data_IF_133809741008
#
_entry.id   IF_133809741008
#
_cell.length_a   1.000
_cell.length_b   1.000
_cell.length_c   1.000
_cell.angle_alpha   90.00
_cell.angle_beta   90.00
_cell.angle_gamma   90.00
#
_symmetry.space_group_name_H-M   'P 1'
#
loop_
_entity.id
_entity.type
_entity.pdbx_description
1 polymer ?
#
# COMPACT_ATOMS: atom_id res chain seq x y z
N UNK A 1 1.04 4.79 4.36
CA UNK A 1 -0.29 4.36 4.07
C UNK A 1 -0.45 4.10 2.75
N UNK A 2 -0.97 2.97 2.33
CA UNK A 2 -1.40 2.86 0.56
C UNK A 2 -2.74 1.61 0.35
N UNK A 3 -3.45 2.13 -0.44
CA UNK A 3 -4.37 0.93 -0.94
C UNK A 3 -4.04 0.84 -2.30
N UNK A 4 -4.08 -0.44 -2.91
CA UNK A 4 -3.44 -1.01 -3.72
C UNK A 4 -2.33 -0.83 -3.98
N UNK A 5 -1.29 -1.45 -2.96
CA UNK A 5 0.28 -1.36 -3.14
C UNK A 5 0.99 -2.48 -4.34
N UNK A 6 1.80 -1.65 -4.85
CA UNK A 6 2.68 -2.63 -5.79
C UNK A 6 2.76 -3.91 -5.79
N UNK A 7 2.63 -4.98 -6.60
CA UNK A 7 3.23 -6.05 -6.54
C UNK A 7 4.51 -6.88 -7.19
N UNK A 8 5.28 -7.12 -6.71
CA UNK A 8 6.37 -8.11 -8.07
C UNK A 8 5.50 -9.63 -8.42
N UNK A 9 5.25 -9.61 -9.63
CA UNK A 9 4.65 -10.82 -9.83
C UNK A 9 3.20 -11.39 -9.26
N UNK A 10 2.62 -9.76 -9.37
CA UNK A 10 1.24 -10.08 -8.82
C UNK A 10 1.16 -10.94 -7.54
N UNK A 11 2.11 -11.12 -6.67
CA UNK A 11 2.10 -12.09 -5.64
C UNK A 11 3.40 -11.30 -3.99
N UNK A 12 4.59 -10.53 -4.56
CA UNK A 12 5.10 -9.74 -3.16
C UNK A 12 5.03 -8.41 -3.08
N UNK A 13 4.99 -7.89 -2.15
CA UNK A 13 4.87 -6.68 -2.12
C UNK A 13 6.39 -5.53 -2.24
N UNK A 14 6.46 -4.93 -3.52
CA UNK A 14 7.90 -3.92 -3.73
C UNK A 14 7.75 -3.24 -2.23
N UNK A 15 9.43 -3.53 -2.43
CA UNK A 15 10.25 -2.67 -1.39
C UNK A 15 10.14 -1.39 -1.17
N UNK A 16 9.58 -0.28 0.18
CA UNK A 16 9.89 1.41 -0.18
C UNK A 16 10.88 2.06 0.02
N UNK A 17 12.17 1.04 0.43
CA UNK A 17 13.46 0.85 0.60
C UNK A 17 14.65 -0.17 -0.03
N UNK A 18 15.86 0.35 0.41
CA UNK A 18 16.58 -1.02 -0.01
C UNK A 18 16.96 -1.57 1.37
N UNK A 19 16.97 -0.96 2.27
CA UNK A 19 17.21 -1.74 3.68
C UNK A 19 15.76 -2.11 4.41
N UNK A 20 14.56 -1.94 3.52
CA UNK A 20 13.19 -2.89 3.91
C UNK A 20 13.65 -4.57 3.52
N UNK A 21 13.25 -5.07 4.00
CA UNK A 21 13.05 -6.78 4.11
C UNK A 21 11.80 -7.26 4.53
N UNK A 22 11.11 -8.44 3.88
CA UNK A 22 9.90 -9.17 4.37
C UNK A 22 10.23 -10.25 5.29
N UNK A 23 10.63 -9.89 6.23
CA UNK A 23 10.91 -11.34 7.34
C UNK A 23 10.08 -12.20 7.45
N UNK A 24 8.40 -12.14 7.27
CA UNK A 24 7.53 -13.16 8.14
C UNK A 24 6.22 -12.78 7.24
N UNK A 25 6.08 -14.00 6.90
CA UNK A 25 4.96 -13.92 6.15
C UNK A 25 3.87 -14.39 6.93
N UNK A 26 2.52 -14.43 7.29
CA UNK A 26 1.21 -14.92 7.89
C UNK A 26 -0.04 -15.20 6.34
N UNK A 27 -0.18 -16.42 6.28
CA UNK A 27 -1.02 -16.69 5.68
C UNK A 27 -2.63 -16.64 6.14
N UNK A 28 -3.52 -17.15 5.46
CA UNK A 28 -5.00 -17.19 5.79
C UNK A 28 -5.22 -15.82 6.75
N UNK A 29 -5.48 -15.15 6.20
CA UNK A 29 -5.65 -13.49 7.14
C UNK A 29 -7.14 -12.47 6.25
N UNK A 30 -7.73 -11.72 6.90
CA UNK A 30 -8.36 -11.37 6.02
C UNK A 30 -8.15 -9.72 6.98
N UNK A 31 -8.26 -8.73 6.50
CA UNK A 31 -8.06 -7.33 6.54
C UNK A 31 -9.12 -6.53 6.12
N UNK A 32 -9.59 -5.62 7.32
CA UNK A 32 -10.70 -4.98 6.96
C UNK A 32 -10.26 -3.35 7.65
N UNK A 33 -10.47 -2.53 6.74
CA UNK A 33 -10.22 -0.90 7.19
C UNK A 33 -11.44 0.41 6.96
N UNK A 34 -11.61 0.87 7.83
CA UNK A 34 -12.83 1.76 7.30
C UNK A 34 -12.68 3.21 8.08
N UNK A 35 -12.59 4.00 7.08
CA UNK A 35 -12.31 5.36 7.42
C UNK A 35 -13.39 6.72 6.88
N UNK A 36 -14.01 7.77 7.67
CA UNK A 36 -14.55 8.58 7.30
C UNK A 36 -15.98 8.40 7.82
N UNK A 37 -16.30 7.45 8.54
CA UNK A 37 -17.48 6.87 9.31
C UNK A 37 -18.29 8.78 9.88
N UNK A 38 -17.87 9.69 9.20
CA UNK A 38 -18.57 10.68 9.66
C UNK A 38 -19.61 11.96 8.11
N UNK A 39 -20.37 12.52 8.72
CA UNK A 39 -21.68 13.40 7.89
C UNK A 39 -20.03 14.73 7.45
N UNK A 40 -20.40 14.50 6.05
CA UNK A 40 -20.72 14.03 4.82
C UNK A 40 -20.15 12.69 4.35
N UNK A 41 -21.00 11.49 4.57
CA UNK A 41 -20.71 10.39 4.59
C UNK A 41 -19.84 9.68 3.10
N UNK A 42 -18.63 10.16 3.02
CA UNK A 42 -17.59 9.86 2.25
C UNK A 42 -16.70 8.87 2.66
N UNK A 43 -17.00 8.51 3.50
CA UNK A 43 -16.09 7.02 3.97
C UNK A 43 -15.70 6.29 3.04
N UNK A 44 -14.05 5.84 3.39
CA UNK A 44 -13.76 4.72 2.88
C UNK A 44 -13.74 3.47 3.25
N UNK A 45 -14.08 2.24 3.10
CA UNK A 45 -14.08 0.69 3.30
C UNK A 45 -13.27 0.35 2.07
N UNK A 46 -12.37 -0.43 2.79
CA UNK A 46 -11.65 -1.58 2.82
C UNK A 46 -11.87 -2.91 2.92
N UNK A 47 -12.32 -3.61 2.45
CA UNK A 47 -12.47 -4.99 2.96
C UNK A 47 -12.08 -6.37 2.23
N UNK A 48 -10.89 -6.62 2.49
CA UNK A 48 -10.28 -7.96 1.86
C UNK A 48 -10.87 -9.23 2.30
N UNK A 49 -10.69 -10.31 1.06
CA UNK A 49 -11.03 -11.59 1.06
C UNK A 49 -9.98 -12.42 2.47
N UNK A 50 -9.73 -13.26 2.25
CA UNK A 50 -8.71 -14.73 3.01
C UNK A 50 -7.39 -14.07 2.06
N UNK A 51 -6.58 -14.02 2.24
CA UNK A 51 -5.03 -13.50 1.98
C UNK A 51 -3.91 -13.55 2.74
N UNK A 52 -3.13 -12.58 2.33
CA UNK A 52 -1.43 -12.76 3.06
C UNK A 52 -1.40 -11.51 3.89
N UNK A 53 -0.50 -11.79 5.01
CA UNK A 53 0.31 -10.44 5.16
C UNK A 53 1.67 -10.72 5.45
N UNK A 54 2.26 -9.92 4.83
CA UNK A 54 3.82 -9.31 4.82
C UNK A 54 4.50 -8.44 6.07
N UNK A 55 5.17 -8.99 6.61
CA UNK A 55 5.69 -8.14 7.72
C UNK A 55 7.26 -7.39 7.71
N UNK A 56 7.52 -6.29 6.80
CA UNK A 56 9.05 -6.18 7.13
C UNK A 56 9.27 -5.13 8.29
N UNK A 57 10.11 -4.21 8.62
CA UNK A 57 10.56 -3.83 9.71
C UNK A 57 10.14 -2.68 10.13
N UNK A 58 9.41 -2.09 8.29
CA UNK A 58 8.51 -0.72 8.19
C UNK A 58 6.77 -0.76 8.54
N UNK A 59 6.59 -1.57 8.04
CA UNK A 59 4.71 -1.45 7.64
C UNK A 59 4.51 -3.31 7.73
N UNK A 60 3.34 -3.26 8.10
CA UNK A 60 2.29 -4.42 7.19
C UNK A 60 1.98 -4.38 5.74
N UNK A 61 1.76 -5.59 5.19
CA UNK A 61 1.10 -5.30 3.77
C UNK A 61 0.41 -6.57 4.03
N UNK A 62 -0.85 -6.37 3.61
CA UNK A 62 -2.23 -7.53 3.31
C UNK A 62 -2.19 -7.58 1.80
N UNK A 63 -2.03 -8.59 1.47
CA UNK A 63 -2.46 -8.61 -0.12
C UNK A 63 -3.25 -10.20 -0.31
N UNK A 64 -4.33 -10.09 -0.53
CA UNK A 64 -5.55 -10.90 -1.20
C UNK A 64 -5.18 -11.79 -2.18
N UNK A 65 -5.59 -13.03 -1.69
CA UNK A 65 -5.43 -14.35 -2.57
C UNK A 65 -6.29 -14.40 -4.08
N UNK A 66 -7.51 -13.89 -4.18
CA UNK A 66 -8.32 -13.76 -4.68
C UNK A 66 -7.67 -12.30 -5.51
N UNK A 67 -7.22 -12.30 -6.75
CA UNK A 67 -7.06 -11.16 -7.69
C UNK A 67 -8.66 -10.61 -8.55
N UNK A 68 -9.55 -11.78 -8.79
CA UNK A 68 -10.76 -11.37 -9.62
C UNK A 68 -11.46 -10.42 -9.68
N UNK A 69 -12.08 -9.71 -8.65
CA UNK A 69 -13.31 -9.18 -8.26
C UNK A 69 -13.32 -8.11 -6.79
N UNK A 70 -12.03 -7.64 -6.87
CA UNK A 70 -12.33 -6.38 -5.90
C UNK A 70 -10.89 -4.88 -6.22
N UNK A 71 -11.77 -4.11 -6.10
CA UNK A 71 -10.90 -2.70 -6.88
C UNK A 71 -9.75 -2.86 -4.99
N UNK A 72 -9.75 -3.72 -4.32
CA UNK A 72 -9.41 -3.70 -3.28
C UNK A 72 -8.10 -4.76 -2.87
N UNK A 73 -7.68 -5.25 -3.39
CA UNK A 73 -6.26 -6.09 -3.70
C UNK A 73 -5.11 -6.04 -2.71
N UNK A 74 -4.71 -5.02 -2.06
CA UNK A 74 -3.66 -5.18 -1.25
C UNK A 74 -3.66 -3.68 -0.72
N UNK A 75 -2.83 -3.95 0.62
CA UNK A 75 -3.20 -2.39 1.60
C UNK A 75 -2.02 -2.63 2.57
N UNK A 76 -1.28 -1.35 2.12
CA UNK A 76 0.10 -1.44 3.44
C UNK A 76 -0.03 -0.36 5.06
N UNK A 77 0.18 -1.26 5.86
CA UNK A 77 0.01 -0.54 7.10
C UNK A 77 1.44 -0.25 7.47
N UNK A 78 1.70 1.12 7.65
CA UNK A 78 3.12 1.65 8.07
C UNK A 78 2.73 1.11 9.48
N UNK A 79 4.23 0.94 10.61
CA UNK A 79 3.81 1.09 12.05
C UNK A 79 3.85 2.28 12.38
N UNK A 80 4.58 3.78 11.76
CA UNK A 80 4.28 4.81 12.29
C UNK A 80 2.99 5.72 12.12
N UNK A 81 2.48 5.24 10.84
CA UNK A 81 0.64 5.63 10.43
C UNK A 81 -0.49 4.77 12.10
N UNK A 82 0.31 4.15 12.74
CA UNK A 82 -0.76 3.28 13.98
C UNK A 82 -0.76 4.10 14.77
N UNK A 83 -1.68 4.63 15.11
CA UNK A 83 -1.99 5.14 16.72
C UNK A 83 -2.03 4.40 17.92
N UNK A 84 -2.89 3.41 17.76
CA UNK A 84 -3.56 2.46 18.92
C UNK A 84 -3.44 0.97 18.17
N UNK A 85 -3.50 0.13 19.05
CA UNK A 85 -3.35 -1.50 18.17
C UNK A 85 -4.18 -1.77 19.80
N UNK A 86 -4.71 -3.32 19.45
CA UNK A 86 -4.87 -3.91 20.25
C UNK A 86 -4.47 -5.65 19.74
N UNK A 87 -3.95 -6.78 20.41
CA UNK A 87 -4.27 -8.27 19.99
C UNK A 87 -5.15 -8.47 20.29
N UNK A 88 -7.00 -9.00 20.35
CA UNK A 88 -7.69 -9.70 20.89
C UNK A 88 -7.80 -11.26 20.23
N UNK A 89 -7.90 -12.03 21.39
CA UNK A 89 -8.56 -13.00 21.36
C UNK A 89 -10.12 -13.42 21.80
N UNK A 90 -11.26 -13.57 21.38
CA UNK A 90 -12.35 -14.23 21.66
C UNK A 90 -12.69 -15.22 22.69
N UNK A 91 -13.95 -15.11 22.65
CA UNK A 91 -14.06 -16.75 23.92
C UNK A 91 -14.33 -17.49 22.93
N UNK A 92 -14.98 -17.68 21.83
CA UNK A 92 -14.50 -18.47 20.60
C UNK A 92 -13.23 -19.29 20.27
N UNK A 93 -11.97 -18.12 20.82
CA UNK A 93 -10.53 -18.49 19.64
C UNK A 93 -10.51 -17.73 18.66
N UNK A 94 -11.50 -16.90 18.29
CA UNK A 94 -11.32 -16.25 16.90
C UNK A 94 -9.95 -15.20 17.38
N UNK A 95 -8.67 -14.71 16.27
CA UNK A 95 -7.73 -14.07 16.85
C UNK A 95 -8.02 -12.67 16.19
N UNK A 96 -7.67 -11.89 16.56
CA UNK A 96 -7.31 -10.77 15.68
C UNK A 96 -6.14 -9.61 15.92
N UNK A 97 -5.88 -8.70 15.44
CA UNK A 97 -5.23 -7.12 15.43
C UNK A 97 -6.08 -6.23 15.25
N UNK A 98 -6.29 -5.14 16.01
CA UNK A 98 -7.19 -4.36 15.52
C UNK A 98 -6.54 -2.81 16.03
N UNK A 99 -6.63 -1.60 15.17
CA UNK A 99 -6.28 0.02 15.94
C UNK A 99 -7.08 0.75 15.27
N UNK A 100 -6.10 1.68 15.11
CA UNK A 100 -6.96 2.88 14.13
C UNK A 100 -5.37 3.21 13.46
N UNK A 101 -5.41 3.74 12.30
CA UNK A 101 -4.27 4.34 11.27
C UNK A 101 -4.36 5.60 11.00
N UNK A 102 -3.26 6.52 11.03
CA UNK A 102 -3.78 7.92 10.16
C UNK A 102 -3.32 7.84 8.74
N UNK A 103 -4.78 8.22 8.16
CA UNK A 103 -4.31 8.30 6.89
C UNK A 103 -2.96 9.69 6.21
N UNK A 104 -2.29 9.01 5.06
CA UNK A 104 -1.30 9.56 4.68
C UNK A 104 -1.27 10.33 3.19
N UNK A 105 -0.81 11.55 2.95
CA UNK A 105 -1.08 11.91 1.19
C UNK A 105 -0.88 10.49 0.26
N UNK A 106 -2.14 10.86 -0.64
CA UNK A 106 -2.18 9.61 -1.76
C UNK A 106 -2.53 7.99 -1.07
N UNK A 107 -2.73 8.25 -0.05
CA UNK A 107 -2.43 6.96 0.64
C UNK A 107 -4.06 6.31 0.72
N UNK A 108 -5.24 6.78 -0.32
CA UNK A 108 -6.36 6.43 -0.65
C UNK A 108 -7.46 6.49 0.49
N UNK A 109 -7.17 6.69 2.41
CA UNK A 109 -8.11 6.81 3.37
C UNK A 109 -8.10 7.88 3.58
N UNK A 110 -9.45 8.39 3.41
CA UNK A 110 -10.13 9.54 4.00
C UNK A 110 -10.01 10.94 5.02
N UNK A 111 -9.49 9.84 5.83
CA UNK A 111 -9.04 10.35 7.49
C UNK A 111 -8.99 9.36 8.41
N UNK A 112 -8.73 9.33 9.13
CA UNK A 112 -8.49 8.06 10.32
C UNK A 112 -9.29 6.55 10.18
N UNK A 113 -8.08 5.50 9.73
CA UNK A 113 -8.74 4.45 9.68
C UNK A 113 -8.95 3.70 10.38
N UNK A 114 -9.92 3.02 10.91
CA UNK A 114 -10.25 1.96 12.03
C UNK A 114 -9.76 0.41 11.28
N UNK A 115 -8.39 -0.41 11.55
CA UNK A 115 -8.50 -1.55 10.68
C UNK A 115 -8.58 -2.31 11.48
N UNK A 116 -8.86 -4.01 11.08
CA UNK A 116 -8.90 -5.16 11.66
C UNK A 116 -8.26 -6.70 10.72
N UNK A 117 -7.38 -7.04 11.33
CA UNK A 117 -6.62 -7.67 10.53
C UNK A 117 -6.89 -9.63 11.56
N UNK A 118 -7.82 -9.94 10.57
CA UNK A 118 -8.66 -11.70 11.45
C UNK A 118 -7.71 -12.56 11.38
N UNK A 119 -6.70 -13.70 11.94
CA UNK A 119 -6.67 -14.62 11.55
C UNK A 119 -7.20 -15.71 11.65
N UNK A 120 -6.97 -16.26 10.49
CA UNK A 120 -8.26 -17.41 9.50
C UNK A 120 -7.01 -18.80 10.33
N UNK A 121 -5.79 -18.38 9.89
CA UNK A 121 -4.96 -19.63 10.38
C UNK A 121 -4.08 -19.59 11.73
N UNK A 122 -3.02 -20.22 11.53
CA UNK A 122 -2.19 -20.06 12.40
C UNK A 122 -1.12 -19.26 12.40
N UNK A 123 -0.34 -18.62 13.08
CA UNK A 123 0.75 -17.86 13.08
C UNK A 123 0.50 -15.91 14.10
N UNK A 124 -0.46 -16.39 14.43
CA UNK A 124 -0.97 -14.92 15.32
C UNK A 124 -0.01 -14.87 16.65
N UNK A 125 0.78 -15.73 17.37
CA UNK A 125 1.31 -15.63 18.47
C UNK A 125 3.15 -14.82 18.11
N UNK A 126 3.35 -15.79 17.22
CA UNK A 126 4.72 -15.45 16.35
C UNK A 126 4.29 -13.94 15.31
N UNK A 127 3.12 -13.44 15.09
CA UNK A 127 2.96 -12.30 14.47
C UNK A 127 2.98 -11.19 15.33
N UNK A 128 2.23 -11.37 16.48
CA UNK A 128 2.36 -10.59 17.82
C UNK A 128 3.78 -10.48 18.29
N UNK A 129 4.53 -11.59 18.50
CA UNK A 129 6.01 -11.13 18.70
C UNK A 129 7.02 -10.54 17.95
N UNK A 130 6.83 -10.82 16.94
CA UNK A 130 7.39 -9.92 15.88
C UNK A 130 7.47 -8.55 15.78
N UNK A 131 5.82 -7.88 15.85
CA UNK A 131 5.14 -6.70 15.31
C UNK A 131 5.11 -6.11 16.47
N UNK A 132 5.01 -6.19 17.96
CA UNK A 132 5.29 -5.71 18.84
C UNK A 132 6.22 -4.72 19.08
N UNK A 133 7.40 -5.10 18.85
CA UNK A 133 8.87 -4.16 18.96
C UNK A 133 8.83 -3.00 17.99
N UNK A 134 8.26 -3.94 17.06
CA UNK A 134 8.48 -2.55 15.96
C UNK A 134 7.78 -1.34 15.99
N UNK A 135 6.37 -1.61 16.29
CA UNK A 135 5.30 -0.84 16.35
C UNK A 135 5.51 0.35 17.97
N UNK A 136 6.26 -0.23 19.02
CA UNK A 136 6.58 0.14 19.87
C UNK A 136 7.98 2.14 19.34
N UNK A 137 8.91 1.18 18.54
CA UNK A 137 9.95 1.60 17.90
C UNK A 137 9.77 2.88 16.43
N UNK A 138 8.50 2.01 15.86
CA UNK A 138 8.02 2.91 14.87
C UNK A 138 8.57 4.37 14.84
N UNK A 139 8.21 4.99 15.43
CA UNK A 139 7.97 6.74 15.39
C UNK A 139 9.26 6.63 14.86
N UNK A 140 10.28 6.39 15.94
CA UNK A 140 11.48 6.91 16.09
C UNK A 140 12.47 6.58 14.55
N UNK A 141 12.32 5.61 14.21
CA UNK A 141 13.18 5.13 13.29
C UNK A 141 12.14 5.72 12.22
N UNK A 142 10.66 6.21 11.77
CA UNK A 142 10.54 7.43 10.89
C UNK A 142 11.43 8.85 10.71
N UNK A 143 11.13 9.37 12.21
CA UNK A 143 12.13 10.43 12.20
C UNK A 143 13.04 10.43 12.13
N UNK A 144 13.97 9.25 11.91
CA UNK A 144 15.51 9.25 11.51
C UNK A 144 15.36 9.15 9.85
N UNK A 145 14.41 8.24 9.19
CA UNK A 145 14.68 8.39 8.12
C UNK A 145 14.22 9.99 7.00
N UNK A 146 13.01 10.50 8.60
CA UNK A 146 12.75 11.92 7.58
C UNK A 146 13.97 12.92 7.66
N UNK A 147 14.86 12.22 8.65
CA UNK A 147 16.30 13.78 8.66
C UNK A 147 17.03 13.10 8.03
N UNK A 148 17.10 11.79 7.27
CA UNK A 148 18.40 11.63 6.56
C UNK A 148 17.80 12.71 5.36
N UNK A 149 19.30 13.12 4.56
CA UNK A 149 19.77 14.35 3.52
C UNK A 149 19.77 13.35 2.23
N UNK A 150 19.45 12.06 2.58
CA UNK A 150 19.56 11.35 1.28
C UNK A 150 18.18 10.52 1.03
N UNK A 151 17.70 10.98 0.52
CA UNK A 151 16.04 9.64 -0.09
C UNK A 151 16.58 7.96 -0.43
N UNK A 152 16.19 7.37 0.28
CA UNK A 152 16.68 5.93 0.42
C UNK A 152 15.49 5.11 -0.20
N UNK A 153 15.33 5.86 -1.21
CA UNK A 153 14.35 5.16 -2.20
C UNK A 153 14.79 4.56 -3.38
N UNK A 154 14.62 3.19 -3.73
CA UNK A 154 14.90 1.89 -4.56
C UNK A 154 13.80 2.95 -5.51
N UNK A 155 14.13 3.66 -6.88
CA UNK A 155 13.80 3.96 -7.83
C UNK A 155 13.61 2.97 -8.31
N UNK A 156 12.22 1.96 -8.36
CA UNK A 156 12.00 0.89 -8.68
C UNK A 156 11.87 1.60 -10.57
N UNK A 157 12.77 1.33 -11.77
CA UNK A 157 12.10 1.46 -12.95
C UNK A 157 10.82 0.46 -12.93
N UNK A 158 9.48 1.11 -13.09
CA UNK A 158 8.27 0.58 -13.32
C UNK A 158 8.41 0.29 -14.85
N UNK A 159 9.20 -0.40 -15.51
CA UNK A 159 9.04 -1.06 -16.98
C UNK A 159 8.08 -2.32 -17.04
N UNK A 160 7.40 -2.04 -16.63
CA UNK A 160 5.96 -2.85 -17.15
C UNK A 160 6.12 -2.58 -18.71
N UNK A 161 6.53 -3.22 -19.45
CA UNK A 161 6.09 -2.92 -21.00
C UNK A 161 4.68 -4.53 -21.24
N UNK A 162 3.46 -3.79 -20.88
CA UNK A 162 1.98 -4.62 -21.08
C UNK A 162 2.76 -4.40 -22.75
N UNK A 163 2.60 -5.41 -23.79
CA UNK A 163 2.56 -5.18 -25.27
C UNK A 163 1.15 -4.46 -25.88
N UNK A 164 0.27 -4.66 -24.81
CA UNK A 164 -1.24 -3.73 -25.50
C UNK A 164 -1.50 -3.09 -24.59
N UNK A 165 -1.29 -2.74 -23.30
CA UNK A 165 -1.59 -1.20 -22.76
C UNK A 165 -0.98 -0.25 -22.91
N UNK A 166 -1.49 1.20 -23.24
CA UNK A 166 -0.84 2.03 -23.43
C UNK A 166 -0.83 3.37 -22.23
N UNK A 167 -0.95 2.73 -21.23
CA UNK A 167 -0.37 3.22 -19.86
C UNK A 167 0.55 2.63 -19.01
N UNK A 168 1.49 3.57 -19.14
CA UNK A 168 2.42 3.68 -18.41
C UNK A 168 2.88 3.88 -16.84
N UNK A 169 2.83 2.77 -15.83
CA UNK A 169 2.66 3.21 -14.41
C UNK A 169 3.53 3.30 -13.88
N UNK A 170 3.47 4.58 -13.22
CA UNK A 170 4.94 4.92 -12.81
C UNK A 170 4.78 4.90 -11.22
N UNK A 171 5.47 4.48 -10.71
CA UNK A 171 5.04 4.25 -9.04
C UNK A 171 6.24 5.81 -8.69
N UNK A 172 5.65 6.45 -7.76
CA UNK A 172 6.19 7.90 -7.47
C UNK A 172 6.11 7.68 -5.56
N UNK A 173 7.69 8.39 -4.69
CA UNK A 173 7.70 8.42 -3.41
C UNK A 173 7.02 9.69 -3.14
N UNK A 174 5.86 9.70 -1.84
CA UNK A 174 6.07 11.22 -1.41
C UNK A 174 7.45 12.01 -0.93
N UNK A 175 7.35 13.10 -1.46
CA UNK A 175 8.56 14.19 -1.03
C UNK A 175 8.50 13.77 0.95
N UNK A 176 7.00 14.32 0.95
CA UNK A 176 6.82 14.15 2.85
C UNK A 176 6.57 12.93 3.32
N UNK A 177 6.69 12.18 2.84
CA UNK A 177 6.68 11.04 3.58
C UNK A 177 7.78 9.82 2.86
N UNK A 178 8.73 9.54 2.84
CA UNK A 178 9.74 8.54 2.05
C UNK A 178 9.60 6.78 2.13
N UNK A 179 8.60 7.08 3.45
CA UNK A 179 7.88 5.44 3.46
C UNK A 179 6.68 4.96 2.80
N UNK A 180 6.63 6.16 1.90
CA UNK A 180 4.70 6.02 0.82
C UNK A 180 5.55 5.46 -0.34
N UNK A 181 5.02 4.88 -1.04
CA UNK A 181 5.10 4.67 -2.69
C UNK A 181 3.18 4.28 -2.91
N UNK A 182 2.74 5.65 -4.30
CA UNK A 182 1.82 5.08 -4.90
C UNK A 182 2.06 5.24 -6.43
N UNK A 183 1.16 4.55 -7.12
CA UNK A 183 1.31 4.48 -8.46
C UNK A 183 0.18 5.65 -9.20
N UNK A 184 0.99 6.46 -9.99
CA UNK A 184 -0.19 7.45 -10.85
C UNK A 184 0.01 6.51 -12.26
N UNK A 185 -1.49 6.42 -12.83
CA UNK A 185 -2.05 6.13 -13.96
C UNK A 185 -1.74 7.60 -14.90
N UNK A 186 -0.87 7.68 -15.61
CA UNK A 186 -0.70 8.90 -16.39
C UNK A 186 -1.68 8.38 -17.52
N UNK A 187 -2.77 9.42 -17.67
CA UNK A 187 -3.49 9.48 -18.76
C UNK A 187 -3.57 9.77 -20.00
N UNK A 188 -3.07 8.57 -21.51
CA UNK A 188 -2.59 9.30 -22.85
C UNK A 188 -3.12 10.51 -22.79
N UNK A 189 -1.84 11.45 -23.21
CA UNK A 189 -1.79 12.61 -24.02
C UNK A 189 -2.53 12.36 -24.81
N UNK A 190 -3.52 13.18 -25.27
CA UNK A 190 -4.69 13.14 -26.22
C UNK A 190 -3.57 14.18 -27.75
N UNK A 191 -3.92 13.19 -28.21
CA UNK A 191 -3.16 13.62 -29.39
C UNK A 191 -3.92 15.05 -30.37
N UNK A 192 -3.70 16.16 -29.75
CA UNK A 192 -4.04 17.39 -30.56
C UNK A 192 -2.79 17.61 -31.61
N UNK A 193 -2.39 17.06 -32.42
CA UNK A 193 -1.90 17.53 -33.94
C UNK A 193 -2.62 17.94 -35.06
N UNK A 194 -2.84 18.97 -34.76
CA UNK A 194 -2.77 20.29 -35.66
C UNK A 194 -3.18 19.64 -36.96
N UNK A 195 -4.71 20.00 -37.56
CA UNK A 195 -4.83 20.43 -39.19
C UNK A 195 -4.20 21.59 -39.75
N UNK A 196 -2.82 21.20 -40.09
CA UNK A 196 -2.26 22.15 -40.66
C UNK A 196 -0.72 21.80 -41.42
N UNK A 197 -1.56 22.10 -43.15
CA UNK A 197 -0.67 22.15 -44.23
C UNK A 197 0.22 21.13 -45.03
N UNK A 198 -0.25 20.59 -46.44
CA UNK A 198 0.27 20.12 -46.70
C UNK A 198 -0.04 20.82 -48.28
N UNK A 199 1.60 21.28 -47.84
CA UNK A 199 2.23 22.01 -49.31
C UNK A 199 2.34 20.91 -50.50
N UNK A 200 1.66 20.65 -51.27
CA UNK A 200 2.21 19.70 -52.48
C UNK A 200 2.79 20.56 -53.70
N UNK A 201 3.91 20.01 -53.84
CA UNK A 201 5.35 20.44 -54.95
C UNK A 201 5.13 21.13 -56.16
N UNK A 202 6.10 21.58 -56.26
CA UNK A 202 7.01 21.73 -57.39
C UNK A 202 7.41 20.67 -58.17
N UNK A 203 7.55 20.55 -59.78
CA UNK A 203 7.73 21.49 -60.56
C UNK A 203 8.20 20.33 -61.98
N UNK A 204 8.79 20.61 -63.15
CA UNK A 204 8.24 21.49 -64.06
C UNK A 204 7.32 20.77 -64.71
#
# INVERSE_FOLDING_TARGET
MSINVELLDDVAPYLVSPYESFFFLVPRVKLTVESGNGYPGQGGCFYGHEGRCFVSQYRVVYVSDTADYTAYRSFSLPFYCIRDWRFHVSIFGAKAWRGHVNPVPGGGLVGIGAFTLDFLGLGFEEFRSHVLPLLEGSRSVHEQFVQRSQPSVLMVPAKIVDPNERERRVAYYACEDPMTLFVLARESERSDESSGQRSSSSRP
#
